data_IF_357484808518
#
_entry.id   IF_357484808518
#
_cell.length_a   1.000
_cell.length_b   1.000
_cell.length_c   1.000
_cell.angle_alpha   90.00
_cell.angle_beta   90.00
_cell.angle_gamma   90.00
#
_symmetry.space_group_name_H-M   'P 1'
#
loop_
_entity.id
_entity.type
_entity.pdbx_description
1 polymer ?
#
# COMPACT_ATOMS: atom_id res chain seq x y z
N UNK A 1 -16.46 8.31 -4.64
CA UNK A 1 -15.81 9.39 -4.01
C UNK A 1 -15.16 10.24 -4.49
N UNK A 2 -15.29 11.54 -4.21
CA UNK A 2 -14.34 12.56 -4.77
C UNK A 2 -14.11 13.79 -3.47
N UNK A 3 -13.32 14.24 -3.01
CA UNK A 3 -12.57 14.50 -1.83
C UNK A 3 -11.88 16.29 -2.19
N UNK A 4 -11.62 17.00 -1.73
CA UNK A 4 -10.99 18.06 -2.07
C UNK A 4 -9.94 17.60 -1.10
N UNK A 5 -8.08 18.75 -1.72
CA UNK A 5 -7.55 18.37 -1.51
C UNK A 5 -7.29 18.30 -0.03
N UNK A 6 -7.63 19.14 0.98
CA UNK A 6 -7.49 19.10 2.56
C UNK A 6 -8.73 18.08 3.19
N UNK A 7 -9.48 17.39 2.53
CA UNK A 7 -10.53 16.76 3.12
C UNK A 7 -9.33 15.03 2.84
N UNK A 8 -8.78 15.01 1.46
CA UNK A 8 -7.85 13.97 1.31
C UNK A 8 -6.68 13.68 2.53
N UNK A 9 -6.43 15.02 2.74
CA UNK A 9 -5.20 14.38 3.88
C UNK A 9 -5.90 12.86 4.90
N UNK A 10 -7.12 13.16 5.49
CA UNK A 10 -7.62 11.98 6.80
C UNK A 10 -7.18 10.62 5.87
N UNK A 11 -6.92 10.52 4.52
CA UNK A 11 -6.72 9.28 3.60
C UNK A 11 -5.12 8.73 3.46
N UNK A 12 -4.49 10.05 4.29
CA UNK A 12 -3.14 10.21 3.59
C UNK A 12 -2.96 10.25 2.31
N UNK A 13 -3.72 11.11 1.77
CA UNK A 13 -3.73 11.75 0.50
C UNK A 13 -3.95 13.23 0.22
N UNK A 14 -3.36 13.96 -0.61
CA UNK A 14 -3.56 15.27 -0.46
C UNK A 14 -2.43 16.69 -0.39
N UNK A 15 -2.38 17.72 -0.28
CA UNK A 15 -0.73 18.54 0.04
C UNK A 15 -0.76 19.53 -1.16
N UNK A 16 0.43 20.15 -1.19
CA UNK A 16 1.14 20.81 -2.04
C UNK A 16 0.81 20.36 -3.64
N UNK A 17 1.82 19.09 -3.12
CA UNK A 17 2.00 18.53 -4.83
C UNK A 17 0.68 17.68 -5.45
N UNK A 18 -0.69 17.55 -4.58
CA UNK A 18 -1.82 17.12 -5.22
C UNK A 18 -2.69 18.35 -5.99
N UNK A 19 -3.49 17.54 -6.89
CA UNK A 19 -4.50 18.35 -7.41
C UNK A 19 -5.50 19.04 -6.22
N UNK A 20 -6.50 19.76 -6.62
CA UNK A 20 -7.75 20.44 -5.82
C UNK A 20 -8.44 19.15 -5.55
N UNK A 21 -8.89 18.36 -6.53
CA UNK A 21 -9.84 17.95 -6.15
C UNK A 21 -9.20 16.19 -6.14
N UNK A 22 -9.40 14.93 -5.53
CA UNK A 22 -8.69 13.49 -5.10
C UNK A 22 -10.38 12.65 -5.73
N UNK A 23 -10.46 12.09 -6.34
CA UNK A 23 -11.27 11.07 -6.12
C UNK A 23 -10.89 9.86 -6.78
N UNK A 24 -12.12 8.67 -6.26
CA UNK A 24 -12.12 7.41 -6.25
C UNK A 24 -13.13 6.58 -7.24
N UNK A 25 -12.72 5.79 -8.06
CA UNK A 25 -13.33 4.87 -9.05
C UNK A 25 -14.56 4.32 -7.87
N UNK A 26 -15.68 4.02 -8.25
CA UNK A 26 -16.48 3.12 -7.84
C UNK A 26 -16.14 2.18 -7.87
N UNK A 27 -16.53 1.12 -6.91
CA UNK A 27 -16.59 -0.47 -6.97
C UNK A 27 -17.35 -1.03 -8.32
N UNK A 28 -16.35 -1.84 -9.25
CA UNK A 28 -16.78 -2.12 -10.54
C UNK A 28 -16.12 -1.11 -11.74
N UNK A 29 -15.27 0.32 -11.49
CA UNK A 29 -15.21 1.18 -12.24
C UNK A 29 -13.60 1.06 -12.35
N UNK A 30 -12.47 1.20 -13.10
CA UNK A 30 -11.37 1.32 -13.48
C UNK A 30 -11.34 2.75 -13.92
N UNK A 31 -9.97 2.87 -13.66
CA UNK A 31 -9.42 4.68 -14.18
C UNK A 31 -8.30 4.39 -14.83
N UNK A 32 -7.77 4.38 -15.93
CA UNK A 32 -6.53 4.55 -16.08
C UNK A 32 -5.71 5.70 -16.71
N UNK A 33 -5.32 5.80 -17.09
CA UNK A 33 -3.87 6.55 -17.64
C UNK A 33 -3.30 6.65 -19.07
N UNK A 34 -3.47 5.33 -19.20
CA UNK A 34 -3.58 5.54 -20.82
C UNK A 34 -4.82 4.61 -21.82
N UNK A 35 -4.53 4.24 -23.06
CA UNK A 35 -5.05 3.29 -23.38
C UNK A 35 -4.85 1.72 -23.74
N UNK A 36 -4.80 1.41 -22.65
CA UNK A 36 -4.04 -0.27 -22.20
C UNK A 36 -5.39 -0.68 -21.91
N UNK A 37 -5.48 -2.28 -22.15
CA UNK A 37 -6.47 -2.44 -22.00
C UNK A 37 -5.89 -3.40 -20.34
N UNK A 38 -6.72 -3.02 -19.68
CA UNK A 38 -6.98 -3.98 -18.49
C UNK A 38 -7.35 -5.24 -18.49
N UNK A 39 -6.33 -6.15 -18.52
CA UNK A 39 -6.79 -7.77 -18.45
C UNK A 39 -7.09 -7.96 -17.30
N UNK A 40 -7.93 -7.45 -16.05
CA UNK A 40 -8.20 -7.75 -14.97
C UNK A 40 -9.52 -7.15 -15.05
N UNK A 41 -10.67 -8.24 -15.37
CA UNK A 41 -11.90 -7.77 -15.08
C UNK A 41 -12.42 -8.01 -13.86
N UNK A 42 -13.25 -6.81 -13.43
CA UNK A 42 -13.87 -6.74 -12.16
C UNK A 42 -13.21 -6.15 -11.22
N UNK A 43 -11.68 -6.08 -11.08
CA UNK A 43 -10.78 -5.97 -10.06
C UNK A 43 -10.54 -4.48 -9.25
N UNK A 44 -11.67 -3.66 -9.54
CA UNK A 44 -11.78 -2.15 -8.87
C UNK A 44 -11.40 -2.67 -7.19
N UNK A 45 -12.03 -3.33 -6.32
CA UNK A 45 -12.43 -3.76 -5.08
C UNK A 45 -11.42 -4.44 -4.61
N UNK A 46 -10.69 -5.63 -5.11
CA UNK A 46 -9.13 -6.33 -5.51
C UNK A 46 -7.97 -5.24 -5.96
N UNK A 47 -7.91 -4.27 -6.98
CA UNK A 47 -6.80 -4.12 -7.14
C UNK A 47 -6.22 -3.43 -6.18
N UNK A 48 -6.70 -2.94 -5.09
CA UNK A 48 -5.59 -2.29 -3.95
C UNK A 48 -5.75 -3.61 -3.34
N UNK A 49 -6.05 -4.84 -3.39
CA UNK A 49 -5.49 -6.03 -2.02
C UNK A 49 -4.26 -6.63 -3.10
N UNK A 50 -3.30 -6.46 -3.13
CA UNK A 50 -2.14 -7.22 -3.76
C UNK A 50 -1.78 -8.34 -2.88
N UNK A 51 -1.10 -9.04 -3.55
CA UNK A 51 -0.20 -10.00 -2.66
C UNK A 51 0.99 -9.84 -2.13
N UNK A 52 1.23 -10.27 -0.82
CA UNK A 52 2.76 -10.08 0.24
C UNK A 52 2.94 -11.44 0.15
N UNK A 53 4.58 -11.51 -0.44
CA UNK A 53 5.00 -12.97 -0.23
C UNK A 53 6.52 -12.27 0.41
N UNK A 54 7.43 -12.78 0.88
CA UNK A 54 8.99 -12.48 1.10
C UNK A 54 9.60 -13.96 1.82
N UNK A 55 11.08 -13.90 1.77
CA UNK A 55 12.01 -14.94 1.52
C UNK A 55 12.91 -14.39 2.05
N UNK A 56 13.65 -14.98 2.72
CA UNK A 56 15.29 -14.57 2.66
C UNK A 56 15.83 -14.94 4.38
N UNK A 57 16.70 -14.31 4.57
CA UNK A 57 17.40 -14.41 5.93
C UNK A 57 16.56 -13.59 6.72
N UNK A 58 16.27 -14.21 8.01
CA UNK A 58 15.55 -13.09 8.76
C UNK A 58 14.03 -13.13 8.65
N UNK A 59 13.20 -13.71 7.65
CA UNK A 59 11.89 -14.42 7.31
C UNK A 59 11.99 -15.58 7.85
N UNK A 60 10.77 -15.52 8.61
CA UNK A 60 10.48 -17.11 8.93
C UNK A 60 9.88 -17.70 7.63
N UNK A 61 10.27 -19.14 7.61
CA UNK A 61 9.97 -20.02 6.63
C UNK A 61 8.32 -20.87 6.68
N UNK A 62 7.92 -21.22 5.81
CA UNK A 62 6.26 -21.65 5.88
C UNK A 62 5.17 -20.80 6.89
N UNK A 63 5.48 -19.92 7.06
CA UNK A 63 4.95 -18.44 7.71
C UNK A 63 3.71 -18.24 6.76
N UNK A 64 2.30 -18.12 7.67
CA UNK A 64 1.51 -17.45 6.96
C UNK A 64 0.59 -16.40 7.81
N UNK A 65 0.62 -15.54 7.35
CA UNK A 65 -0.16 -14.57 8.06
C UNK A 65 -1.91 -14.08 7.80
N UNK A 66 -2.77 -14.04 8.69
CA UNK A 66 -4.14 -13.71 8.48
C UNK A 66 -4.00 -12.50 8.22
N UNK A 67 -3.27 -11.68 8.84
CA UNK A 67 -3.06 -10.12 8.95
C UNK A 67 -3.03 -9.38 7.95
N UNK A 68 -4.01 -8.58 7.61
CA UNK A 68 -3.87 -7.23 6.57
C UNK A 68 -2.75 -6.52 6.83
N UNK A 69 -1.81 -6.41 5.72
CA UNK A 69 -0.16 -6.32 5.43
C UNK A 69 -0.54 -4.65 4.76
N UNK A 70 -0.34 -3.09 5.34
CA UNK A 70 -0.20 -2.65 4.24
C UNK A 70 0.81 -2.06 3.95
N UNK A 71 0.44 -1.30 2.19
CA UNK A 71 2.10 -1.69 1.57
C UNK A 71 2.85 -0.32 2.44
N UNK A 72 2.88 0.69 2.86
CA UNK A 72 3.78 1.62 3.90
C UNK A 72 4.60 0.71 4.88
N UNK A 73 3.92 -0.56 5.22
CA UNK A 73 4.71 -1.06 6.19
C UNK A 73 5.94 -2.16 6.05
N UNK A 74 6.12 -2.18 4.56
CA UNK A 74 7.20 -2.84 3.61
C UNK A 74 8.65 -1.62 3.78
N UNK A 75 8.69 -0.64 4.29
CA UNK A 75 10.33 -0.28 4.49
C UNK A 75 10.16 0.02 5.55
N UNK A 76 9.52 -0.17 6.75
CA UNK A 76 9.72 -0.50 8.07
C UNK A 76 10.21 -1.84 8.12
N UNK A 77 9.51 -2.81 7.53
CA UNK A 77 9.87 -4.17 7.65
C UNK A 77 11.48 -4.05 6.86
N UNK A 78 11.98 -3.38 6.22
CA UNK A 78 13.10 -3.97 5.35
C UNK A 78 14.19 -2.80 6.15
N UNK A 79 13.70 -2.19 6.84
CA UNK A 79 14.93 -1.18 7.79
C UNK A 79 14.66 -1.85 9.05
N UNK A 80 13.99 -2.98 9.53
CA UNK A 80 14.34 -3.52 10.57
C UNK A 80 15.10 -4.68 10.41
N UNK A 81 15.16 -5.71 9.56
CA UNK A 81 15.54 -7.13 8.57
C UNK A 81 17.40 -6.30 8.45
N UNK A 82 17.73 -4.70 8.20
CA UNK A 82 18.56 -4.66 7.99
C UNK A 82 19.66 -3.58 9.48
N UNK A 83 18.73 -3.96 10.25
CA UNK A 83 19.19 -3.08 11.75
C UNK A 83 19.62 -1.69 11.35
N UNK A 84 18.73 -1.25 10.33
CA UNK A 84 18.86 -0.01 10.35
C UNK A 84 17.97 1.31 10.81
N UNK A 85 17.93 2.01 11.07
CA UNK A 85 16.89 3.55 11.33
C UNK A 85 15.92 3.45 10.17
N UNK A 86 14.78 3.40 10.62
CA UNK A 86 13.20 3.59 9.66
C UNK A 86 13.57 5.23 9.52
N UNK A 87 13.63 5.46 7.83
CA UNK A 87 13.16 6.92 7.30
C UNK A 87 12.17 7.89 8.15
N UNK A 88 12.60 8.72 8.56
CA UNK A 88 11.73 9.67 9.33
C UNK A 88 10.40 10.10 8.84
N UNK A 89 10.06 10.02 7.45
CA UNK A 89 8.91 10.05 6.54
C UNK A 89 8.10 8.44 6.74
N UNK A 90 8.53 7.20 7.21
CA UNK A 90 7.87 6.36 7.07
C UNK A 90 6.31 5.94 8.31
N UNK A 91 5.62 6.08 7.82
CA UNK A 91 3.59 6.25 8.02
C UNK A 91 3.54 4.78 9.22
N UNK A 92 4.15 3.55 8.11
CA UNK A 92 4.19 2.85 8.56
C UNK A 92 4.68 1.93 9.98
N UNK A 93 4.26 0.48 10.37
CA UNK A 93 4.95 -0.25 11.13
C UNK A 93 5.39 -1.32 10.61
N UNK A 94 7.09 -2.27 11.05
CA UNK A 94 7.22 -2.93 10.95
C UNK A 94 6.62 -4.65 10.98
N UNK A 95 6.35 -5.07 9.95
CA UNK A 95 5.71 -6.58 10.09
C UNK A 95 6.53 -7.60 11.07
N UNK A 96 6.41 -7.26 11.88
CA UNK A 96 7.33 -8.30 13.41
C UNK A 96 6.60 -10.12 13.11
N UNK A 97 5.99 -10.01 12.89
CA UNK A 97 5.40 -11.15 12.59
C UNK A 97 5.91 -12.57 12.05
N UNK A 98 6.41 -12.02 10.31
CA UNK A 98 7.42 -12.92 9.62
C UNK A 98 8.87 -12.66 9.74
N UNK A 99 9.09 -11.83 11.03
CA UNK A 99 10.88 -12.19 11.02
C UNK A 99 10.83 -13.09 12.07
N UNK A 100 12.08 -13.78 11.58
CA UNK A 100 12.45 -15.22 12.69
C UNK A 100 13.40 -14.35 14.17
#
# INVERSE_FOLDING_TARGET
LALRNKDAVLLGMGGPKCGDIIYLAAVGYTMDHADSFSTVEGACGTSCMSIFAAAGPGIKENFKTKRVVHHVDVTPTIAALFGIRVPHECEGAPIYQILS
#
